data_IF_712861430523
#
_entry.id   IF_712861430523
#
_cell.length_a   1.000
_cell.length_b   1.000
_cell.length_c   1.000
_cell.angle_alpha   90.00
_cell.angle_beta   90.00
_cell.angle_gamma   90.00
#
_symmetry.space_group_name_H-M   'P 1'
#
loop_
_entity.id
_entity.type
_entity.pdbx_description
1 polymer ?
#
# COMPACT_ATOMS: atom_id res chain seq x y z
N UNK A 1 3.08 12.67 18.07
CA UNK A 1 4.55 12.36 16.72
C UNK A 1 5.54 11.15 16.81
N UNK A 2 5.86 11.30 18.05
CA UNK A 2 7.12 10.23 18.15
C UNK A 2 6.75 8.67 18.07
N UNK A 3 5.08 8.45 17.50
CA UNK A 3 4.86 6.70 17.37
C UNK A 3 4.62 6.74 15.79
N UNK A 4 4.42 7.92 14.93
CA UNK A 4 4.38 7.36 13.57
C UNK A 4 6.03 7.11 13.22
N UNK A 5 7.12 8.62 13.42
CA UNK A 5 8.58 7.88 13.04
C UNK A 5 8.99 6.58 13.57
N UNK A 6 8.57 6.38 14.48
CA UNK A 6 8.87 5.07 14.78
C UNK A 6 8.44 3.89 14.36
N UNK A 7 7.02 4.16 14.05
CA UNK A 7 6.47 2.91 13.41
C UNK A 7 7.06 2.70 11.92
N UNK A 8 7.44 4.31 11.47
CA UNK A 8 8.11 4.13 10.07
C UNK A 8 9.21 3.48 10.05
N UNK A 9 9.87 3.41 10.80
CA UNK A 9 11.22 2.81 11.33
C UNK A 9 11.42 0.96 10.91
N UNK A 10 10.19 0.77 11.96
CA UNK A 10 10.26 -0.69 11.80
C UNK A 10 9.57 -1.46 11.18
N UNK A 11 8.21 -0.67 10.56
CA UNK A 11 7.51 -0.86 9.48
C UNK A 11 8.63 -1.76 8.02
N UNK A 12 8.47 -3.17 7.94
CA UNK A 12 8.69 -3.25 7.00
C UNK A 12 7.74 -4.48 6.25
N UNK A 13 7.55 -5.06 5.00
CA UNK A 13 6.67 -5.94 4.29
C UNK A 13 8.06 -7.17 3.63
N UNK A 14 7.70 -8.50 4.04
CA UNK A 14 8.21 -9.15 3.35
C UNK A 14 7.75 -9.66 2.08
N UNK A 15 8.02 -10.75 1.25
CA UNK A 15 7.62 -10.51 0.06
C UNK A 15 6.14 -11.52 -0.27
N UNK A 16 6.12 -12.27 0.93
CA UNK A 16 4.57 -12.65 0.89
C UNK A 16 3.51 -11.57 1.36
N UNK A 17 3.35 -10.79 2.11
CA UNK A 17 2.98 -9.40 2.92
C UNK A 17 2.83 -8.58 1.37
N UNK A 18 4.00 -8.12 0.92
CA UNK A 18 3.61 -7.55 -0.39
C UNK A 18 2.69 -7.53 -1.15
N UNK A 19 2.85 -9.44 -2.03
CA UNK A 19 2.00 -9.91 -2.53
C UNK A 19 0.73 -9.61 -1.99
N UNK A 20 0.82 -10.39 -0.56
CA UNK A 20 -0.51 -9.83 -0.41
C UNK A 20 -1.54 -8.68 -0.28
N UNK A 21 -0.76 -7.52 0.12
CA UNK A 21 -1.31 -6.49 -0.14
C UNK A 21 -1.75 -6.36 -1.51
N UNK A 22 -0.54 -6.48 -2.75
CA UNK A 22 -1.57 -6.22 -4.07
C UNK A 22 -2.63 -6.67 -4.41
N UNK A 23 -3.13 -8.33 -3.70
CA UNK A 23 -3.68 -8.84 -4.15
C UNK A 23 -5.40 -8.06 -3.73
N UNK A 24 -5.35 -7.73 -2.16
CA UNK A 24 -6.71 -7.65 -1.30
C UNK A 24 -6.31 -6.08 -1.68
N UNK A 25 -5.73 -5.18 -2.28
CA UNK A 25 -5.79 -3.90 -2.97
C UNK A 25 -6.48 -3.66 -4.03
N UNK A 26 -7.69 -2.43 -4.18
CA UNK A 26 -8.05 -2.38 -5.52
C UNK A 26 -7.43 -1.23 -6.02
N UNK A 27 -7.95 -1.14 -7.66
CA UNK A 27 -7.03 -0.12 -8.51
C UNK A 27 -8.59 1.32 -7.87
N UNK A 28 -7.23 2.11 -7.65
CA UNK A 28 -8.19 3.60 -7.47
C UNK A 28 -7.96 4.40 -9.25
N UNK A 29 -8.92 5.17 -9.10
CA UNK A 29 -8.73 6.44 -10.16
C UNK A 29 -8.15 6.96 -9.82
N UNK A 30 -7.65 8.33 -11.00
CA UNK A 30 -7.10 8.91 -10.66
C UNK A 30 -7.51 10.24 -9.62
N UNK A 31 -6.87 10.99 -9.21
CA UNK A 31 -7.86 11.82 -7.30
C UNK A 31 -7.83 10.89 -6.35
N UNK A 32 -8.19 9.48 -6.25
CA UNK A 32 -8.50 8.60 -5.45
C UNK A 32 -7.89 8.50 -4.79
N UNK A 33 -6.38 8.45 -4.90
CA UNK A 33 -5.26 8.74 -3.87
C UNK A 33 -5.33 9.82 -2.59
N UNK A 34 -6.45 10.66 -3.24
CA UNK A 34 -6.17 11.79 -1.90
C UNK A 34 -7.48 11.76 -0.92
N UNK A 35 -7.81 10.62 -0.90
CA UNK A 35 -9.35 10.19 -0.44
C UNK A 35 -8.25 9.47 1.23
N UNK A 36 -7.07 8.68 0.83
CA UNK A 36 -6.22 8.11 1.65
C UNK A 36 -5.61 9.20 2.56
N UNK A 37 -4.96 8.71 3.72
CA UNK A 37 -3.96 9.35 4.55
C UNK A 37 -2.82 9.26 3.63
N UNK A 38 -1.62 10.17 4.20
CA UNK A 38 -0.09 9.52 3.65
C UNK A 38 0.50 9.66 4.96
N UNK A 39 1.59 8.81 4.76
CA UNK A 39 2.64 8.88 6.02
C UNK A 39 4.14 9.13 4.91
N UNK A 40 4.90 9.80 6.34
CA UNK A 40 6.38 9.93 5.38
C UNK A 40 7.23 8.85 5.10
N UNK A 41 6.86 7.38 5.51
CA UNK A 41 7.20 6.28 4.85
C UNK A 41 6.91 5.54 3.75
N UNK A 42 7.43 4.89 3.34
CA UNK A 42 7.30 4.11 1.62
C UNK A 42 8.25 2.87 1.85
N UNK A 43 7.69 2.29 1.14
CA UNK A 43 8.70 0.60 0.97
C UNK A 43 8.82 0.51 -0.37
N UNK A 44 9.88 0.46 -1.34
CA UNK A 44 10.01 0.20 -2.92
C UNK A 44 10.63 -1.04 -2.82
N UNK A 45 10.36 -1.05 -3.81
CA UNK A 45 11.34 -2.91 -4.96
C UNK A 45 10.08 -3.13 -6.00
N UNK A 46 10.24 -4.62 -6.03
CA UNK A 46 10.20 -5.26 -7.30
C UNK A 46 8.76 -6.53 -7.35
N UNK A 47 8.06 -6.92 -7.35
CA UNK A 47 7.24 -7.74 -7.35
C UNK A 47 6.69 -8.61 -8.68
N UNK A 48 7.03 -10.17 -8.74
CA UNK A 48 6.30 -10.32 -9.70
C UNK A 48 4.51 -11.08 -9.03
N UNK A 49 3.85 -10.17 -9.84
CA UNK A 49 2.77 -10.55 -10.26
C UNK A 49 1.94 -10.67 -11.51
N UNK A 50 0.72 -11.15 -11.51
CA UNK A 50 -0.08 -11.43 -12.97
C UNK A 50 0.52 -11.51 -14.34
N UNK A 51 1.86 -12.23 -13.71
CA UNK A 51 2.80 -12.99 -14.92
C UNK A 51 3.75 -11.16 -15.49
N UNK A 52 3.56 -10.64 -14.93
CA UNK A 52 4.48 -8.88 -15.13
C UNK A 52 5.25 -8.72 -13.67
N UNK A 53 6.45 -8.07 -14.04
CA UNK A 53 7.42 -7.59 -12.82
C UNK A 53 6.86 -6.38 -13.02
N UNK A 54 6.37 -5.85 -11.56
CA UNK A 54 5.83 -4.70 -11.03
C UNK A 54 7.45 -3.86 -10.56
N UNK A 55 7.70 -3.05 -10.45
CA UNK A 55 8.20 -2.09 -9.69
C UNK A 55 7.41 -0.84 -8.68
N UNK A 56 7.40 -1.21 -7.63
CA UNK A 56 6.66 -0.74 -6.32
C UNK A 56 6.80 0.56 -5.52
N UNK A 57 6.08 1.51 -5.44
CA UNK A 57 6.41 2.08 -4.22
C UNK A 57 4.97 1.64 -3.12
N UNK A 58 4.99 1.53 -1.86
CA UNK A 58 4.00 1.50 -1.14
C UNK A 58 3.91 2.45 0.27
N UNK A 59 3.01 3.20 0.63
CA UNK A 59 2.88 4.03 1.68
C UNK A 59 2.19 3.00 2.75
N UNK A 60 2.81 3.62 4.23
CA UNK A 60 2.01 3.18 5.04
C UNK A 60 0.94 3.02 5.44
N UNK A 61 0.22 4.25 4.87
CA UNK A 61 -0.98 4.28 4.91
C UNK A 61 -1.88 3.77 4.04
N UNK A 62 -2.22 2.44 3.35
CA UNK A 62 -2.35 1.65 2.82
C UNK A 62 -2.63 2.24 1.07
N UNK A 63 -1.82 3.14 0.85
CA UNK A 63 -1.74 3.49 -0.70
C UNK A 63 -0.86 2.75 -1.25
N UNK A 64 -0.73 2.32 -2.78
CA UNK A 64 0.69 2.32 -3.47
C UNK A 64 0.43 2.37 -5.00
N UNK A 65 1.67 2.61 -5.76
CA UNK A 65 1.78 2.71 -7.08
C UNK A 65 2.66 1.53 -7.31
N UNK A 66 2.53 1.29 -8.38
CA UNK A 66 2.62 -0.41 -9.11
C UNK A 66 3.12 0.19 -10.80
N UNK A 67 4.43 0.19 -11.73
CA UNK A 67 4.98 0.56 -12.99
C UNK A 67 5.43 -0.56 -13.41
N UNK A 68 4.84 -1.03 -13.87
CA UNK A 68 5.51 -2.39 -15.66
C UNK A 68 5.07 -1.74 -17.27
N UNK A 69 6.51 -1.29 -17.12
CA UNK A 69 6.66 -1.04 -18.77
C UNK A 69 5.69 0.37 -19.00
N UNK A 70 4.63 0.53 -19.68
CA UNK A 70 4.00 1.97 -19.48
C UNK A 70 2.92 1.67 -18.86
N UNK A 71 2.61 0.35 -18.24
CA UNK A 71 1.23 0.48 -17.11
C UNK A 71 1.38 1.01 -15.82
N UNK A 72 0.84 1.92 -15.36
CA UNK A 72 0.42 2.43 -13.86
C UNK A 72 -0.54 2.26 -13.57
N UNK A 73 -0.62 1.36 -12.44
CA UNK A 73 -1.02 1.50 -11.19
C UNK A 73 -1.51 2.17 -9.75
N UNK A 74 -2.27 3.22 -10.03
CA UNK A 74 -2.64 3.41 -8.49
C UNK A 74 -3.52 2.34 -7.62
N UNK A 75 -3.28 2.28 -6.84
CA UNK A 75 -3.63 0.96 -5.53
C UNK A 75 -4.05 1.40 -4.34
N UNK A 76 -5.32 1.25 -3.88
CA UNK A 76 -5.50 1.49 -2.09
C UNK A 76 -5.99 0.43 -1.50
N UNK A 77 -5.67 -0.16 -0.19
CA UNK A 77 -6.23 -1.00 0.91
C UNK A 77 -6.88 -0.53 1.72
N UNK A 78 -8.69 -0.41 1.81
CA UNK A 78 -9.48 -0.34 2.35
C UNK A 78 -9.95 -1.75 3.69
N UNK A 79 -9.72 -2.60 3.41
CA UNK A 79 -10.04 -3.90 3.86
C UNK A 79 -9.66 -3.82 5.46
N UNK A 80 -9.92 -4.71 5.63
CA UNK A 80 -9.92 -5.00 7.61
C UNK A 80 -8.33 -5.90 7.24
N UNK A 81 -8.85 -6.99 6.37
CA UNK A 81 -7.13 -7.82 5.88
C UNK A 81 -5.84 -7.20 5.71
N UNK A 82 -6.19 -5.46 5.32
CA UNK A 82 -4.97 -5.00 5.13
C UNK A 82 -4.41 -4.37 6.33
N UNK A 83 -5.21 -4.42 7.50
CA UNK A 83 -4.36 -3.75 8.80
C UNK A 83 -3.25 -4.22 9.10
N UNK A 84 -2.62 -5.54 9.23
CA UNK A 84 -1.69 -6.17 9.61
C UNK A 84 -0.35 -5.73 8.60
N UNK A 85 -0.71 -5.11 7.21
CA UNK A 85 0.71 -4.79 6.57
C UNK A 85 0.55 -3.31 6.46
N UNK A 86 0.10 -2.63 7.13
CA UNK A 86 0.33 -1.02 6.55
C UNK A 86 0.17 -0.09 8.07
N UNK A 87 0.68 0.49 8.82
CA UNK A 87 0.16 1.43 9.73
C UNK A 87 -0.48 2.26 10.16
N UNK A 88 -1.10 2.97 9.30
CA UNK A 88 -2.78 3.76 9.17
C UNK A 88 -3.28 2.93 7.92
N UNK A 89 -4.29 2.68 8.45
CA UNK A 89 -5.77 2.78 7.83
C UNK A 89 -6.70 3.69 7.18
N UNK A 90 -6.93 4.13 6.43
CA UNK A 90 -7.97 5.28 6.13
C UNK A 90 -9.19 5.09 7.13
N UNK A 91 -9.78 6.17 7.44
CA UNK A 91 -10.96 6.32 8.34
C UNK A 91 -12.10 6.24 7.46
N UNK A 92 -12.15 4.64 7.47
CA UNK A 92 -13.98 4.93 6.09
C UNK A 92 -14.28 3.58 6.24
N UNK A 93 -14.12 1.92 6.70
CA UNK A 93 -15.21 1.02 6.27
C UNK A 93 -14.55 0.26 7.67
N UNK A 94 -14.28 0.46 8.81
CA UNK A 94 -14.14 -0.70 9.81
C UNK A 94 -15.75 -0.77 10.45
N UNK A 95 -16.38 -2.37 9.39
CA UNK A 95 -17.67 -2.47 9.43
C UNK A 95 -18.44 -2.12 10.38
N UNK A 96 -19.71 -2.18 10.24
CA UNK A 96 -20.86 -2.62 11.63
C UNK A 96 -20.78 -4.22 11.91
#
# INVERSE_FOLDING_TARGET
>A
MASEEAACRTWSLDKQQVASLFQLSTRLREGQLHDYDWLPCSIKGQAQAEGKVWEFEINAAATSIWRSGDETRLMGCAQAACAPLVILMMPGRQGD
#
